data_IF_647015081850
#
_entry.id   IF_647015081850
#
_cell.length_a   1.000
_cell.length_b   1.000
_cell.length_c   1.000
_cell.angle_alpha   90.00
_cell.angle_beta   90.00
_cell.angle_gamma   90.00
#
_symmetry.space_group_name_H-M   'P 1'
#
loop_
_entity.id
_entity.type
_entity.pdbx_description
1 polymer ?
#
# COMPACT_ATOMS: atom_id res chain seq x y z
N UNK A 1 9.02 -9.77 10.62
CA UNK A 1 10.51 -9.62 9.76
C UNK A 1 11.56 -8.83 10.76
N UNK A 2 11.66 -7.57 11.18
CA UNK A 2 12.44 -6.69 11.73
C UNK A 2 12.61 -7.09 13.21
N UNK A 3 11.21 -7.84 13.99
CA UNK A 3 11.64 -8.57 15.53
C UNK A 3 12.61 -10.18 15.39
N UNK A 4 12.62 -10.65 14.19
CA UNK A 4 13.32 -11.68 13.96
C UNK A 4 14.95 -11.70 13.42
N UNK A 5 14.98 -10.37 12.97
CA UNK A 5 15.97 -10.19 12.91
C UNK A 5 16.76 -9.72 14.06
N UNK A 6 16.54 -8.65 14.57
CA UNK A 6 16.96 -8.20 16.06
C UNK A 6 17.17 -9.33 17.10
N UNK A 7 16.03 -10.27 17.09
CA UNK A 7 16.70 -11.35 18.24
C UNK A 7 17.63 -12.40 17.60
N UNK A 8 17.81 -12.27 16.13
CA UNK A 8 18.85 -13.47 15.63
C UNK A 8 20.37 -12.34 15.58
N UNK A 9 20.38 -11.11 15.61
CA UNK A 9 21.35 -10.25 16.12
C UNK A 9 21.78 -9.96 17.56
N UNK A 10 20.60 -10.45 18.26
CA UNK A 10 21.01 -10.56 19.80
C UNK A 10 21.64 -11.91 20.37
N UNK A 11 21.35 -13.00 19.45
CA UNK A 11 21.99 -13.75 19.53
C UNK A 11 23.31 -14.28 18.93
N UNK A 12 24.02 -13.23 18.32
CA UNK A 12 25.46 -13.37 17.82
C UNK A 12 25.21 -13.90 16.53
N UNK A 13 24.16 -13.85 15.62
CA UNK A 13 24.09 -14.68 14.36
C UNK A 13 24.93 -13.63 13.73
N UNK A 14 26.12 -14.05 12.94
CA UNK A 14 27.14 -13.04 12.15
C UNK A 14 26.65 -13.14 11.23
N UNK A 15 26.08 -13.86 10.17
CA UNK A 15 25.48 -13.49 8.74
C UNK A 15 24.14 -12.63 9.00
N UNK A 16 23.28 -12.74 9.76
CA UNK A 16 22.25 -11.81 9.87
C UNK A 16 22.88 -10.85 9.91
N UNK A 17 24.09 -10.39 11.13
CA UNK A 17 24.59 -8.92 11.08
C UNK A 17 25.64 -8.56 10.21
N UNK A 18 25.92 -9.36 9.71
CA UNK A 18 26.39 -9.10 7.73
C UNK A 18 25.64 -8.88 6.90
N UNK A 19 24.37 -9.16 6.64
CA UNK A 19 23.17 -9.37 5.76
C UNK A 19 22.69 -7.90 6.15
N UNK A 20 22.41 -7.52 7.45
CA UNK A 20 21.70 -6.21 7.64
C UNK A 20 22.21 -4.65 7.80
N UNK A 21 23.52 -5.01 8.06
CA UNK A 21 24.52 -3.90 7.41
C UNK A 21 24.91 -3.60 6.48
N UNK A 22 24.68 -4.88 5.15
CA UNK A 22 25.05 -4.66 3.95
C UNK A 22 22.91 -3.96 3.28
N UNK A 23 22.38 -4.38 3.73
CA UNK A 23 21.11 -3.86 3.60
C UNK A 23 20.79 -2.16 4.09
N UNK A 24 21.05 -2.12 5.20
CA UNK A 24 20.71 -0.49 5.51
C UNK A 24 21.42 0.03 5.08
N UNK A 25 23.16 -0.28 4.71
CA UNK A 25 24.04 0.50 3.81
C UNK A 25 25.47 1.09 5.09
N UNK A 26 26.45 0.15 5.41
CA UNK A 26 27.44 0.18 6.25
C UNK A 26 28.03 1.95 6.79
N UNK A 27 28.15 2.73 5.16
CA UNK A 27 28.11 3.86 4.82
C UNK A 27 27.33 5.16 6.14
N UNK A 28 26.12 4.39 6.46
CA UNK A 28 25.08 4.86 6.78
C UNK A 28 25.01 4.79 8.84
N UNK A 29 25.32 3.77 8.87
CA UNK A 29 25.12 3.43 10.37
C UNK A 29 26.93 2.60 11.11
N UNK A 30 27.77 2.34 10.32
CA UNK A 30 28.81 2.49 10.99
C UNK A 30 29.45 1.05 10.65
N UNK A 31 30.60 0.61 10.95
CA UNK A 31 30.86 -1.10 10.55
C UNK A 31 30.17 -2.11 11.90
N UNK A 32 30.18 -1.22 13.04
CA UNK A 32 29.75 -1.89 14.25
C UNK A 32 28.20 -1.82 15.00
N UNK A 33 27.59 -1.43 13.56
CA UNK A 33 26.04 -1.34 13.60
C UNK A 33 25.61 -2.20 14.26
N UNK A 34 24.62 -2.80 15.16
CA UNK A 34 23.31 -3.61 15.39
C UNK A 34 22.31 -3.18 15.53
N UNK A 35 20.81 -3.65 14.95
CA UNK A 35 19.71 -2.96 15.21
C UNK A 35 19.53 -3.07 16.79
N UNK A 36 19.10 -1.66 17.30
CA UNK A 36 18.49 -1.42 18.89
C UNK A 36 17.47 -2.13 19.24
N UNK A 37 16.02 -2.04 17.94
CA UNK A 37 14.84 -2.68 17.99
C UNK A 37 14.34 -2.36 16.34
N UNK A 38 13.09 -3.30 16.56
CA UNK A 38 12.40 -4.06 15.49
C UNK A 38 11.97 -2.51 14.15
N UNK A 39 11.20 -1.73 15.32
CA UNK A 39 10.85 -0.27 15.12
C UNK A 39 12.20 0.62 14.32
N UNK A 40 13.20 0.77 14.77
CA UNK A 40 14.45 1.28 14.43
C UNK A 40 15.05 0.95 13.41
N UNK A 41 15.18 -0.33 13.16
CA UNK A 41 15.46 -1.62 11.73
C UNK A 41 14.24 -1.07 10.89
N UNK A 42 13.38 -0.96 11.17
CA UNK A 42 12.16 -0.67 9.98
C UNK A 42 12.10 0.85 9.32
N UNK A 43 12.77 1.71 10.38
CA UNK A 43 12.71 2.80 9.70
C UNK A 43 13.94 3.02 8.48
N UNK A 44 14.90 2.15 8.57
CA UNK A 44 15.92 2.15 7.44
C UNK A 44 15.46 1.18 6.40
N UNK A 45 14.73 0.47 6.49
CA UNK A 45 14.32 -0.96 5.41
C UNK A 45 13.19 -0.86 4.90
N UNK A 46 12.27 -0.40 5.84
CA UNK A 46 10.58 -0.08 5.38
C UNK A 46 10.23 0.86 4.83
N UNK A 47 9.57 1.34 3.64
CA UNK A 47 9.31 2.78 3.61
C UNK A 47 7.52 2.17 2.97
N UNK A 48 6.94 2.83 3.47
CA UNK A 48 5.29 2.79 3.33
C UNK A 48 4.91 4.46 2.66
N UNK A 49 4.07 3.93 1.67
CA UNK A 49 3.68 5.42 0.95
C UNK A 49 1.66 5.44 1.23
N UNK A 50 1.44 6.45 1.56
CA UNK A 50 -0.01 6.96 1.05
C UNK A 50 -0.12 7.80 0.17
N UNK A 51 -1.04 7.16 -1.13
CA UNK A 51 -1.40 8.11 -2.27
C UNK A 51 -2.82 8.17 -1.89
N UNK A 52 -3.17 9.53 -1.98
CA UNK A 52 -4.59 10.09 -1.67
C UNK A 52 -5.11 10.48 -3.01
N UNK A 53 -6.49 10.82 -3.01
CA UNK A 53 -6.97 11.68 -4.04
C UNK A 53 -7.96 12.53 -3.06
N UNK A 54 -8.43 13.95 -3.47
CA UNK A 54 -9.52 14.72 -3.10
C UNK A 54 -11.03 14.14 -2.64
N UNK A 55 -11.06 12.57 -2.95
CA UNK A 55 -11.64 11.35 -2.54
C UNK A 55 -11.58 10.62 -1.45
N UNK A 56 -10.58 10.64 -1.44
CA UNK A 56 -9.99 9.90 -0.18
C UNK A 56 -10.23 10.33 1.51
N UNK A 57 -10.35 9.33 2.51
CA UNK A 57 -11.16 9.81 3.61
C UNK A 57 -9.87 10.66 4.43
N UNK A 58 -10.08 11.20 5.37
CA UNK A 58 -9.36 12.24 6.43
C UNK A 58 -8.18 10.47 7.18
N UNK A 59 -9.70 9.60 7.39
CA UNK A 59 -9.70 8.71 8.40
C UNK A 59 -8.51 7.34 7.53
N UNK A 60 -8.92 7.16 6.27
CA UNK A 60 -7.78 6.18 5.81
C UNK A 60 -6.35 6.69 5.57
N UNK A 61 -6.02 8.06 5.39
CA UNK A 61 -4.75 8.73 5.88
C UNK A 61 -4.11 8.49 7.09
N UNK A 62 -5.21 8.98 8.19
CA UNK A 62 -4.60 8.53 9.39
C UNK A 62 -4.20 7.25 9.88
N UNK A 63 -5.04 6.92 9.63
CA UNK A 63 -4.36 4.70 9.90
C UNK A 63 -3.34 4.61 9.33
N UNK A 64 -3.45 4.55 8.02
CA UNK A 64 -1.56 4.59 7.25
C UNK A 64 -0.93 4.97 8.05
N UNK A 65 -0.75 6.63 8.25
CA UNK A 65 0.53 7.43 9.37
C UNK A 65 0.25 6.64 10.67
N UNK A 66 -0.76 6.25 11.42
CA UNK A 66 -0.62 5.58 12.83
C UNK A 66 0.07 4.17 12.84
N UNK A 67 0.07 3.36 11.84
CA UNK A 67 0.40 2.01 11.64
C UNK A 67 2.05 2.78 11.36
N UNK A 68 2.27 3.32 10.40
CA UNK A 68 3.16 3.24 9.65
C UNK A 68 4.47 3.58 11.14
N UNK A 69 3.84 4.46 11.92
CA UNK A 69 4.59 5.49 13.10
C UNK A 69 4.57 4.21 14.00
N UNK A 70 3.33 3.51 14.40
CA UNK A 70 3.86 2.30 15.27
C UNK A 70 4.56 1.30 14.99
N UNK A 71 4.82 0.75 13.57
CA UNK A 71 5.49 -0.15 13.11
C UNK A 71 7.62 0.93 12.82
N UNK A 72 7.36 2.04 12.87
CA UNK A 72 8.57 2.47 12.75
C UNK A 72 9.27 2.70 11.06
N UNK A 73 8.11 2.74 10.07
CA UNK A 73 8.58 2.99 8.88
C UNK A 73 8.94 4.38 8.65
N UNK A 74 9.86 4.32 7.31
CA UNK A 74 9.80 5.65 6.57
C UNK A 74 8.64 5.83 5.66
N UNK A 75 7.49 7.02 6.35
CA UNK A 75 6.43 6.71 5.84
C UNK A 75 6.69 8.48 5.35
N UNK A 76 5.61 8.26 3.34
CA UNK A 76 5.52 9.41 2.99
C UNK A 76 4.08 9.45 2.11
N UNK A 77 2.99 10.78 2.72
CA UNK A 77 1.56 10.82 2.44
C UNK A 77 1.60 11.82 1.49
N UNK A 78 1.04 11.71 0.45
CA UNK A 78 0.62 12.50 -0.93
C UNK A 78 -0.56 12.67 -1.32
N UNK A 79 -1.10 13.63 -2.19
CA UNK A 79 -2.24 13.65 -2.47
C UNK A 79 -1.26 13.57 -4.38
N UNK A 80 -2.27 12.90 -5.37
CA UNK A 80 -2.28 12.57 -6.41
C UNK A 80 -3.19 13.26 -7.96
N UNK A 81 -3.95 13.99 -7.36
CA UNK A 81 -4.94 15.48 -7.51
C UNK A 81 -4.66 15.96 -8.99
N UNK A 82 -3.36 16.29 -8.94
CA UNK A 82 -2.67 17.57 -9.73
C UNK A 82 -2.28 16.15 -11.11
N UNK A 83 -1.61 15.38 -10.56
CA UNK A 83 -1.14 13.84 -11.60
C UNK A 83 -2.60 13.60 -12.57
N UNK A 84 -3.28 13.17 -11.83
CA UNK A 84 -4.45 12.98 -12.16
C UNK A 84 -5.07 14.13 -13.20
N UNK A 85 -5.32 15.64 -12.38
CA UNK A 85 -5.54 16.39 -13.76
C UNK A 85 -4.75 16.41 -15.06
N UNK A 86 -3.51 16.21 -14.72
CA UNK A 86 -3.06 16.72 -16.05
C UNK A 86 -2.85 15.31 -17.28
N UNK A 87 -3.19 14.11 -16.57
CA UNK A 87 -3.98 13.44 -17.34
C UNK A 87 -5.08 13.68 -18.26
N UNK A 88 -6.40 13.34 -17.53
CA UNK A 88 -7.30 13.69 -18.29
C UNK A 88 -7.19 15.25 -18.81
N UNK A 89 -6.18 16.57 -18.50
CA UNK A 89 -6.46 17.25 -19.40
C UNK A 89 -5.81 17.18 -20.90
N UNK A 90 -4.97 16.46 -20.85
CA UNK A 90 -4.29 15.80 -21.92
C UNK A 90 -5.46 15.19 -22.55
N UNK A 91 -5.75 13.99 -22.43
CA UNK A 91 -7.01 13.33 -22.96
C UNK A 91 -7.72 14.46 -23.42
N UNK A 92 -8.14 15.15 -22.40
CA UNK A 92 -9.61 16.47 -22.98
C UNK A 92 -8.71 17.07 -24.13
N UNK A 93 -7.48 17.33 -23.98
CA UNK A 93 -6.97 18.55 -25.52
C UNK A 93 -7.17 17.91 -26.59
N UNK A 94 -6.55 16.56 -26.29
CA UNK A 94 -6.57 15.54 -27.84
C UNK A 94 -8.12 15.01 -28.22
N UNK A 95 -9.26 15.02 -27.41
CA UNK A 95 -10.31 14.18 -27.71
C UNK A 95 -11.49 15.52 -28.10
N UNK A 96 -10.87 16.42 -27.48
CA UNK A 96 -12.25 17.44 -26.82
C UNK A 96 -13.50 16.84 -26.58
N UNK A 97 -13.43 15.89 -25.54
CA UNK A 97 -14.26 15.38 -24.77
C UNK A 97 -13.89 15.32 -23.33
N UNK A 98 -14.50 15.40 -22.28
CA UNK A 98 -14.10 15.17 -20.75
C UNK A 98 -14.98 14.41 -20.12
N UNK A 99 -13.95 13.23 -19.92
CA UNK A 99 -14.59 11.88 -19.01
C UNK A 99 -15.33 12.25 -17.84
N UNK A 100 -16.68 11.83 -17.24
CA UNK A 100 -17.50 12.20 -16.17
C UNK A 100 -17.24 10.99 -15.27
N UNK A 101 -16.84 11.60 -13.80
CA UNK A 101 -17.39 10.45 -13.08
C UNK A 101 -18.87 9.63 -13.20
N UNK A 102 -19.31 9.03 -13.16
CA UNK A 102 -21.29 8.12 -13.04
C UNK A 102 -22.20 9.34 -11.63
N UNK A 103 -21.10 9.84 -10.78
CA UNK A 103 -22.11 10.46 -10.11
C UNK A 103 -21.81 11.77 -10.38
N UNK A 104 -21.90 12.17 -11.35
CA UNK A 104 -21.36 13.87 -12.23
C UNK A 104 -22.24 13.04 -13.59
N UNK A 105 -22.74 12.04 -14.08
CA UNK A 105 -23.58 11.72 -15.39
C UNK A 105 -22.51 11.51 -16.29
N UNK A 106 -21.16 11.29 -16.23
CA UNK A 106 -20.96 10.06 -16.84
C UNK A 106 -20.73 9.04 -16.96
N UNK A 107 -20.34 8.19 -18.25
CA UNK A 107 -20.79 6.66 -18.98
C UNK A 107 -20.16 5.73 -17.43
N UNK A 108 -20.47 4.41 -17.23
CA UNK A 108 -19.64 3.62 -16.99
C UNK A 108 -18.28 3.26 -17.52
N UNK A 109 -18.12 3.83 -18.81
CA UNK A 109 -17.11 3.41 -19.33
C UNK A 109 -15.87 4.20 -19.10
N UNK A 110 -16.34 5.75 -18.80
CA UNK A 110 -15.78 7.03 -18.04
C UNK A 110 -15.79 7.14 -16.24
N UNK A 111 -16.73 6.88 -15.97
CA UNK A 111 -16.41 5.87 -14.87
C UNK A 111 -14.99 5.21 -14.39
N UNK A 112 -15.02 4.04 -14.85
CA UNK A 112 -14.11 2.98 -14.36
C UNK A 112 -12.93 3.30 -15.30
N UNK A 113 -12.51 4.14 -16.57
CA UNK A 113 -11.97 4.60 -16.68
C UNK A 113 -10.53 5.63 -15.92
N UNK A 114 -11.88 6.62 -15.35
CA UNK A 114 -11.10 7.45 -13.95
C UNK A 114 -11.07 6.92 -12.67
N UNK A 115 -11.20 6.00 -12.57
CA UNK A 115 -10.93 4.88 -11.54
C UNK A 115 -9.51 4.16 -11.39
N UNK A 116 -9.84 3.75 -12.74
CA UNK A 116 -8.40 2.90 -13.84
C UNK A 116 -6.97 3.76 -13.65
N UNK A 117 -7.09 4.99 -14.24
CA UNK A 117 -5.88 5.97 -14.63
C UNK A 117 -5.80 6.17 -12.17
N UNK A 118 -6.41 6.57 -11.73
CA UNK A 118 -5.86 6.72 -10.17
C UNK A 118 -5.14 5.65 -10.09
N UNK A 119 -5.74 4.26 -10.05
CA UNK A 119 -4.86 3.18 -9.80
C UNK A 119 -3.38 2.85 -10.28
N UNK A 120 -3.74 3.31 -11.56
CA UNK A 120 -2.06 2.98 -12.40
C UNK A 120 -1.11 4.23 -12.19
N UNK A 121 -1.80 5.45 -11.65
CA UNK A 121 -0.64 6.55 -11.31
C UNK A 121 -0.28 5.78 -10.00
N UNK A 122 -0.97 5.17 -9.35
CA UNK A 122 0.26 4.80 -7.90
C UNK A 122 1.09 4.23 -7.49
N UNK A 123 1.04 3.03 -8.98
CA UNK A 123 1.61 1.82 -9.13
C UNK A 123 2.67 3.00 -10.07
N UNK A 124 3.39 3.78 -10.64
CA UNK A 124 4.01 4.61 -11.40
C UNK A 124 4.98 5.15 -10.18
N UNK A 125 4.14 6.17 -9.43
CA UNK A 125 4.59 6.61 -8.04
C UNK A 125 5.22 5.73 -7.35
N UNK A 126 4.78 4.29 -7.09
CA UNK A 126 5.14 3.61 -6.32
C UNK A 126 6.74 3.61 -6.64
N UNK A 127 6.88 2.69 -7.86
CA UNK A 127 8.43 2.84 -8.64
C UNK A 127 9.16 3.88 -8.44
N UNK A 128 8.44 5.07 -9.05
CA UNK A 128 9.69 6.20 -9.06
C UNK A 128 9.84 6.43 -7.33
N UNK A 129 8.81 6.30 -6.20
CA UNK A 129 9.61 6.59 -4.94
C UNK A 129 10.51 5.58 -4.92
N UNK A 130 10.16 3.87 -4.91
CA UNK A 130 11.51 2.80 -4.64
C UNK A 130 12.41 3.10 -5.29
N UNK A 131 13.00 3.71 -6.71
CA UNK A 131 14.31 4.33 -7.19
C UNK A 131 15.08 5.24 -6.42
N UNK A 132 13.85 6.25 -5.97
CA UNK A 132 14.50 7.36 -5.45
C UNK A 132 13.91 7.91 -4.24
N UNK A 133 13.86 7.43 -3.14
CA UNK A 133 13.61 8.27 -1.81
C UNK A 133 14.64 7.64 -0.93
N UNK A 134 15.11 6.35 -1.07
CA UNK A 134 16.89 6.15 -0.67
C UNK A 134 17.38 7.01 -1.07
N UNK A 135 17.59 7.60 -2.35
CA UNK A 135 18.70 8.42 -3.02
C UNK A 135 18.24 10.31 -2.07
N UNK A 136 16.82 9.83 -1.63
CA UNK A 136 16.57 11.22 -1.74
C UNK A 136 17.05 11.44 -0.01
N UNK A 137 17.43 10.49 0.70
CA UNK A 137 17.99 10.11 1.94
C UNK A 137 19.37 9.80 1.82
N UNK A 138 20.40 10.22 0.97
CA UNK A 138 21.52 10.10 0.74
C UNK A 138 21.92 8.35 0.54
N UNK A 139 20.87 7.68 0.34
CA UNK A 139 21.28 6.14 0.34
C UNK A 139 21.50 5.86 -1.38
N UNK A 140 22.13 4.83 -2.02
CA UNK A 140 22.77 4.08 -3.29
C UNK A 140 21.49 3.13 -4.08
N UNK A 141 20.97 2.49 -3.40
CA UNK A 141 20.01 1.16 -3.39
C UNK A 141 18.46 1.64 -3.55
N UNK A 142 18.20 0.80 -4.44
CA UNK A 142 16.67 1.12 -4.96
C UNK A 142 16.05 0.38 -3.80
N UNK A 143 14.20 0.33 -3.84
CA UNK A 143 13.54 -0.55 -2.95
C UNK A 143 12.88 -1.73 -3.80
N UNK A 144 12.44 -2.52 -3.17
CA UNK A 144 11.67 -3.88 -4.01
C UNK A 144 10.08 -2.57 -3.41
N UNK A 145 9.51 -3.20 -4.75
CA UNK A 145 7.59 -2.70 -4.28
C UNK A 145 7.10 -4.07 -3.68
N UNK A 146 6.09 -4.04 -3.07
CA UNK A 146 5.36 -5.14 -2.33
C UNK A 146 4.31 -4.62 -2.78
N UNK A 147 3.59 -5.46 -3.61
CA UNK A 147 2.24 -5.82 -4.05
C UNK A 147 1.34 -5.95 -2.86
N UNK A 148 0.43 -6.00 -2.68
CA UNK A 148 -0.83 -6.38 -1.62
C UNK A 148 -2.04 -7.11 -2.11
N UNK A 149 -2.41 -7.41 -3.40
CA UNK A 149 -3.96 -8.58 -3.64
C UNK A 149 -3.22 -9.62 -3.01
N UNK A 150 -4.28 -10.11 -2.35
CA UNK A 150 -4.93 -11.70 -2.06
C UNK A 150 -5.19 -12.46 -3.17
N UNK A 151 -5.27 -13.67 -2.38
CA UNK A 151 -5.61 -15.05 -3.38
C UNK A 151 -6.79 -14.85 -4.30
N UNK A 152 -7.94 -14.35 -3.00
CA UNK A 152 -9.47 -14.13 -3.68
C UNK A 152 -9.74 -13.30 -4.73
N UNK A 153 -9.12 -12.17 -4.40
CA UNK A 153 -9.12 -11.05 -5.40
C UNK A 153 -8.08 -11.34 -7.02
N UNK A 154 -7.24 -11.53 -6.64
CA UNK A 154 -6.57 -12.27 -7.93
C UNK A 154 -7.10 -13.54 -8.63
N UNK A 155 -7.36 -14.41 -8.09
CA UNK A 155 -8.51 -15.41 -8.72
C UNK A 155 -10.01 -14.60 -9.32
N UNK A 156 -10.59 -13.60 -8.62
CA UNK A 156 -11.86 -13.06 -9.65
C UNK A 156 -11.20 -12.22 -9.89
N UNK A 157 -10.04 -12.00 -10.37
CA UNK A 157 -9.67 -10.82 -10.86
C UNK A 157 -10.12 -9.49 -11.03
N UNK A 158 -10.54 -9.69 -9.59
CA UNK A 158 -11.36 -8.34 -9.34
C UNK A 158 -10.06 -6.67 -8.93
N UNK A 159 -8.97 -6.19 -9.73
CA UNK A 159 -7.79 -5.70 -9.81
C UNK A 159 -8.08 -4.72 -10.69
N UNK A 160 -7.14 -3.66 -11.08
CA UNK A 160 -7.18 -2.46 -12.08
C UNK A 160 -5.69 -3.68 -12.79
N UNK A 161 -5.19 -4.00 -13.89
CA UNK A 161 -4.48 -3.80 -14.81
C UNK A 161 -3.74 -3.11 -14.42
N UNK A 162 -2.13 -3.59 -14.20
CA UNK A 162 -1.40 -2.50 -13.73
C UNK A 162 -1.35 -1.41 -12.93
N UNK A 163 -1.97 -1.86 -12.07
CA UNK A 163 -2.00 -0.89 -10.72
C UNK A 163 -0.92 -1.28 -9.09
N UNK A 164 -1.10 -1.30 -8.60
CA UNK A 164 -0.33 -1.55 -7.31
C UNK A 164 -0.38 -3.12 -6.87
N UNK A 165 -1.48 -3.95 -7.53
CA UNK A 165 -1.81 -5.00 -7.79
C UNK A 165 -0.24 -5.78 -8.64
N UNK A 166 0.21 -4.95 -9.31
CA UNK A 166 1.37 -5.44 -9.98
C UNK A 166 2.66 -4.72 -9.41
N UNK A 167 3.40 -5.65 -8.70
CA UNK A 167 4.96 -4.70 -8.31
C UNK A 167 6.04 -6.17 -7.88
N UNK A 168 7.01 -5.76 -7.58
CA UNK A 168 8.43 -7.08 -7.61
C UNK A 168 7.87 -7.82 -6.93
N UNK A 169 7.21 -7.86 -5.67
CA UNK A 169 7.17 -8.76 -5.13
C UNK A 169 5.70 -8.85 -4.13
N UNK A 170 4.98 -9.98 -3.88
CA UNK A 170 3.46 -9.94 -3.21
C UNK A 170 3.60 -11.29 -2.07
N UNK A 171 4.01 -10.53 -0.91
CA UNK A 171 3.82 -12.02 0.27
C UNK A 171 2.67 -12.35 0.69
N UNK A 172 1.57 -11.56 0.12
CA UNK A 172 0.27 -12.09 0.59
C UNK A 172 -1.00 -12.49 -0.36
N UNK A 173 -0.06 -12.72 -2.07
CA UNK A 173 -0.69 -13.30 -2.84
C UNK A 173 -1.41 -14.41 -2.85
N UNK A 174 -0.68 -15.39 -1.53
CA UNK A 174 -1.18 -16.54 -1.34
C UNK A 174 -2.08 -16.99 -0.82
N UNK A 175 -2.85 -15.95 -0.02
CA UNK A 175 -3.22 -15.76 1.81
C UNK A 175 -5.18 -15.72 1.16
N UNK A 176 -5.99 -15.97 1.90
CA UNK A 176 -7.04 -15.58 1.66
C UNK A 176 -7.59 -14.60 2.38
N UNK A 177 -8.36 -13.80 1.95
CA UNK A 177 -9.28 -12.52 2.71
C UNK A 177 -9.35 -12.83 4.25
N UNK A 178 -10.14 -13.75 4.62
CA UNK A 178 -10.47 -14.26 6.20
C UNK A 178 -9.07 -14.67 6.77
N UNK A 179 -8.35 -15.25 6.49
CA UNK A 179 -6.40 -15.49 7.04
C UNK A 179 -6.34 -13.93 6.50
N UNK A 180 -6.27 -13.35 6.41
CA UNK A 180 -5.54 -11.88 6.32
C UNK A 180 -6.01 -11.44 7.58
N UNK A 181 -7.48 -11.17 7.81
CA UNK A 181 -7.99 -11.00 8.61
C UNK A 181 -8.08 -11.53 10.00
N UNK A 182 -7.91 -12.81 9.75
CA UNK A 182 -7.44 -13.71 11.35
C UNK A 182 -5.92 -13.13 11.64
N UNK A 183 -5.25 -12.79 10.67
CA UNK A 183 -3.76 -12.80 10.67
C UNK A 183 -3.56 -10.86 11.63
N UNK A 184 -4.53 -9.92 10.93
CA UNK A 184 -4.28 -8.63 11.07
C UNK A 184 -5.11 -9.12 12.98
N UNK A 185 -5.72 -8.97 13.17
CA UNK A 185 -6.13 -10.12 15.00
C UNK A 185 -5.27 -10.10 15.43
N UNK A 186 -4.56 -11.82 15.34
CA UNK A 186 -3.57 -11.78 15.76
C UNK A 186 -2.32 -10.98 16.00
N UNK A 187 -1.90 -10.40 14.92
CA UNK A 187 -0.56 -9.19 14.86
C UNK A 187 -1.46 -8.14 15.99
N UNK A 188 -2.58 -7.69 16.47
CA UNK A 188 -2.95 -6.39 16.94
C UNK A 188 -2.25 -7.39 18.37
N UNK A 189 -2.59 -8.09 18.95
CA UNK A 189 -2.49 -9.06 20.21
C UNK A 189 -0.94 -8.95 20.59
N UNK A 190 -0.61 -10.04 19.76
CA UNK A 190 0.88 -10.79 19.22
C UNK A 190 1.91 -9.98 19.27
N UNK A 191 1.33 -8.52 18.58
CA UNK A 191 2.94 -7.38 18.09
C UNK A 191 2.40 -6.56 19.10
N UNK A 192 1.44 -6.06 19.97
CA UNK A 192 1.06 -5.06 20.65
C UNK A 192 0.84 -3.55 20.02
N UNK A 193 0.40 -3.96 18.66
CA UNK A 193 -0.05 -3.02 17.47
C UNK A 193 -1.84 -2.69 17.61
N UNK A 194 -1.83 -1.43 19.18
CA UNK A 194 -3.29 -1.87 18.87
C UNK A 194 -3.89 -1.00 17.82
N UNK A 195 -3.20 -0.50 16.96
CA UNK A 195 -3.68 0.42 15.96
C UNK A 195 -4.35 -0.18 14.72
N UNK A 196 -3.96 -1.78 15.20
CA UNK A 196 -4.63 -2.97 13.85
C UNK A 196 -5.97 -2.82 14.15
N UNK A 197 -6.80 -2.68 15.12
CA UNK A 197 -8.12 -2.36 15.41
C UNK A 197 -8.86 -1.72 14.72
N UNK A 198 -8.10 -0.83 14.35
CA UNK A 198 -9.08 0.27 13.54
C UNK A 198 -9.11 -0.14 12.16
N UNK A 199 -8.19 -0.98 11.35
CA UNK A 199 -8.03 -1.91 10.29
C UNK A 199 -9.64 -2.73 10.12
N UNK A 200 -9.11 -3.50 11.38
CA UNK A 200 -10.06 -4.67 11.36
C UNK A 200 -12.25 -4.77 11.14
N UNK A 201 -12.10 -3.05 11.62
CA UNK A 201 -14.00 -2.87 11.91
C UNK A 201 -14.44 -1.92 10.69
N UNK A 202 -13.01 -0.99 9.91
CA UNK A 202 -13.13 -1.07 8.66
C UNK A 202 -13.93 -1.10 7.60
N UNK A 203 -14.65 -0.18 7.17
CA UNK A 203 -15.86 -1.13 5.66
C UNK A 203 -14.47 -1.33 5.05
N UNK A 204 -14.17 -2.28 4.20
CA UNK A 204 -13.46 -2.30 2.97
C UNK A 204 -14.05 -1.12 2.03
N UNK A 205 -13.07 -0.46 1.23
CA UNK A 205 -13.81 0.64 0.07
C UNK A 205 -12.52 1.13 -0.76
N UNK A 206 -12.44 1.22 -2.00
CA UNK A 206 -11.55 1.71 -2.52
C UNK A 206 -10.72 3.06 -2.38
N UNK A 207 -12.34 4.18 -2.49
CA UNK A 207 -12.20 5.82 -2.31
C UNK A 207 -12.11 6.22 -3.74
N UNK A 208 -12.01 5.54 -4.52
CA UNK A 208 -11.67 5.88 -6.49
C UNK A 208 -12.90 7.18 -6.86
N UNK A 209 -13.87 7.16 -5.75
CA UNK A 209 -14.87 7.63 -6.45
C UNK A 209 -15.21 8.55 -5.96
N UNK A 210 -15.91 9.91 -6.17
CA UNK A 210 -16.69 11.20 -5.18
C UNK A 210 -17.63 10.64 -4.38
N UNK A 211 -17.47 11.14 -3.10
CA UNK A 211 -18.44 10.37 -2.15
C UNK A 211 -19.79 11.43 -2.44
N UNK A 212 -20.48 10.35 -2.21
CA UNK A 212 -22.33 11.28 -2.58
C UNK A 212 -22.87 10.43 -1.29
N UNK A 213 -24.26 11.34 -1.02
CA UNK A 213 -24.92 10.80 -0.17
C UNK A 213 -26.47 9.97 -0.64
N UNK A 214 -25.63 8.38 -0.43
CA UNK A 214 -26.39 7.14 -0.76
C UNK A 214 -25.21 6.34 -2.07
N UNK A 215 -24.08 6.72 -2.17
CA UNK A 215 -23.11 5.50 -2.72
C UNK A 215 -21.49 5.18 -1.65
N UNK A 216 -21.66 4.45 -1.22
CA UNK A 216 -20.33 4.36 -0.11
C UNK A 216 -19.76 2.61 -1.37
N UNK A 217 -18.83 3.11 -2.07
CA UNK A 217 -17.93 2.09 -2.47
C UNK A 217 -17.99 0.54 -1.63
N UNK A 218 -18.46 -0.22 -1.89
CA UNK A 218 -18.03 -1.69 -1.22
C UNK A 218 -17.49 -2.98 -2.33
N UNK A 219 -16.52 -3.57 -2.18
CA UNK A 219 -15.77 -4.39 -2.61
C UNK A 219 -16.57 -5.57 -3.04
N UNK A 220 -17.73 -6.38 -2.04
CA UNK A 220 -18.23 -7.63 -2.37
C UNK A 220 -19.30 -6.88 -2.99
N UNK A 221 -20.11 -5.90 -2.85
CA UNK A 221 -21.25 -5.40 -3.56
C UNK A 221 -20.42 -5.08 -5.15
N UNK A 222 -19.46 -4.15 -5.82
CA UNK A 222 -18.71 -4.48 -6.88
C UNK A 222 -18.70 -5.64 -7.12
N UNK A 223 -17.97 -6.46 -6.66
CA UNK A 223 -17.67 -7.76 -7.26
C UNK A 223 -18.87 -8.93 -7.31
N UNK A 224 -19.93 -8.94 -6.73
CA UNK A 224 -21.26 -8.95 -6.81
C UNK A 224 -21.78 -10.73 -5.73
N UNK A 225 -20.89 -10.87 -4.92
CA UNK A 225 -20.34 -12.20 -4.19
C UNK A 225 -19.53 -11.92 -2.68
N UNK A 226 -19.54 -12.09 -1.78
CA UNK A 226 -18.97 -11.68 -0.20
C UNK A 226 -17.40 -13.10 -0.68
N UNK A 227 -16.11 -12.50 0.38
CA UNK A 227 -15.19 -12.98 0.17
C UNK A 227 -15.44 -14.37 0.51
N UNK A 228 -16.19 -14.43 1.73
CA UNK A 228 -16.69 -15.99 2.36
C UNK A 228 -17.43 -16.98 1.15
N UNK A 229 -18.03 -16.53 0.04
CA UNK A 229 -18.67 -17.48 -0.86
C UNK A 229 -17.15 -17.44 -1.64
N UNK A 230 -16.49 -16.70 -1.61
CA UNK A 230 -15.09 -16.58 -2.68
C UNK A 230 -14.66 -17.67 -2.35
N UNK A 231 -13.98 -17.54 -1.07
CA UNK A 231 -13.05 -18.14 -0.18
C UNK A 231 -13.78 -20.22 -0.74
N UNK A 232 -14.77 -20.23 -0.99
CA UNK A 232 -15.03 -21.54 -1.27
C UNK A 232 -15.05 -22.56 -2.95
N UNK A 233 -14.54 -21.61 -3.71
CA UNK A 233 -14.79 -21.90 -5.46
C UNK A 233 -12.88 -21.94 -5.40
#
# INVERSE_FOLDING_TARGET
MCRLVVDACARDDQQTIDDIRRCVGESQVGPDYIPKSAHELAGHIFYTSYMGTQNSSAETRARANDLAKAIGSYHVALCMDTVVAAIVALFTLVTSLTPQYAVHGGSNAENLALQNIQARLRMLLAYLFAALLPWARGRQKSLLVLGSANVDEALRGYLTKYDCSSADLNPIGSISKSDLRRYIAYARDHMELSVLDAFLHATPSAELVPFTNGYVQSDEVEMGMSYDELSVF
#
